data_IF_067152585014
#
_entry.id   IF_067152585014
#
_cell.length_a   1.000
_cell.length_b   1.000
_cell.length_c   1.000
_cell.angle_alpha   90.00
_cell.angle_beta   90.00
_cell.angle_gamma   90.00
#
_symmetry.space_group_name_H-M   'P 1'
#
loop_
_entity.id
_entity.type
_entity.pdbx_description
1 polymer ?
#
# COMPACT_ATOMS: atom_id res chain seq x y z
N UNK A 1 -27.76 -0.32 23.20
CA UNK A 1 -26.67 0.82 23.17
C UNK A 1 -25.76 -0.03 22.56
N UNK A 2 -25.20 -0.27 21.53
CA UNK A 2 -24.45 -1.58 20.96
C UNK A 2 -23.06 -0.73 20.52
N UNK A 3 -21.98 -0.33 21.87
CA UNK A 3 -20.68 0.08 21.55
C UNK A 3 -19.88 0.14 20.11
N UNK A 4 -19.97 0.87 19.55
CA UNK A 4 -19.10 0.51 18.09
C UNK A 4 -17.92 0.23 18.12
N UNK A 5 -17.13 -0.89 17.94
CA UNK A 5 -16.05 -1.70 17.63
C UNK A 5 -15.70 -0.97 16.26
N UNK A 6 -14.62 0.01 15.97
CA UNK A 6 -13.92 -0.01 15.09
C UNK A 6 -12.97 -0.24 14.58
N UNK A 7 -13.37 -1.51 13.93
CA UNK A 7 -12.34 -1.95 13.06
C UNK A 7 -11.86 -1.84 12.13
N UNK A 8 -10.30 -0.82 12.67
CA UNK A 8 -9.81 -0.78 11.61
C UNK A 8 -9.01 -2.12 11.21
N UNK A 9 -9.32 -2.55 9.97
CA UNK A 9 -8.53 -3.30 9.03
C UNK A 9 -7.62 -2.71 8.49
N UNK A 10 -6.20 -2.75 9.07
CA UNK A 10 -5.34 -2.88 8.08
C UNK A 10 -4.06 -3.93 8.48
N UNK A 11 -3.99 -4.19 7.04
CA UNK A 11 -3.04 -5.80 6.46
C UNK A 11 -1.53 -4.84 7.30
N UNK A 12 -0.91 -6.22 7.91
CA UNK A 12 0.40 -6.10 8.13
C UNK A 12 1.18 -7.44 7.82
N UNK A 13 1.86 -7.07 6.44
CA UNK A 13 2.79 -8.55 5.72
C UNK A 13 3.57 -8.46 7.07
N UNK A 14 3.44 -9.24 8.04
CA UNK A 14 4.65 -9.82 8.97
C UNK A 14 5.00 -11.39 8.07
N UNK A 15 6.41 -10.45 7.71
CA UNK A 15 6.98 -11.68 7.06
C UNK A 15 6.81 -13.48 7.10
N UNK A 16 6.59 -13.84 6.34
CA UNK A 16 6.52 -15.53 6.23
C UNK A 16 7.84 -15.93 6.79
N UNK A 17 7.66 -17.07 7.87
CA UNK A 17 8.70 -17.62 7.74
C UNK A 17 9.86 -18.69 6.80
N UNK A 18 10.24 -17.31 6.48
CA UNK A 18 11.28 -17.34 4.64
C UNK A 18 12.84 -18.90 5.14
N UNK A 19 12.65 -19.69 4.71
CA UNK A 19 13.71 -20.91 4.12
C UNK A 19 14.23 -19.89 3.38
N UNK A 20 15.83 -20.13 3.37
CA UNK A 20 16.90 -19.73 2.69
C UNK A 20 16.95 -19.80 1.40
N UNK A 21 16.10 -21.01 0.86
CA UNK A 21 15.62 -20.54 -0.86
C UNK A 21 14.07 -19.37 -1.04
N UNK A 22 13.68 -19.13 -0.27
CA UNK A 22 12.81 -18.24 0.06
C UNK A 22 13.20 -16.70 -0.08
N UNK A 23 13.89 -16.75 0.62
CA UNK A 23 14.88 -15.40 0.87
C UNK A 23 15.85 -15.20 -0.89
N UNK A 24 15.88 -15.85 -1.76
CA UNK A 24 16.25 -15.61 -3.18
C UNK A 24 14.93 -15.69 -4.27
N UNK A 25 14.23 -15.97 -3.81
CA UNK A 25 12.78 -14.96 -4.41
C UNK A 25 11.66 -13.99 -3.67
N UNK A 26 12.04 -13.54 -2.41
CA UNK A 26 11.43 -12.76 -1.64
C UNK A 26 10.21 -11.66 -2.27
N UNK A 27 10.69 -11.36 -3.59
CA UNK A 27 9.97 -10.25 -4.04
C UNK A 27 9.09 -10.69 -5.10
N UNK A 28 8.98 -12.26 -5.53
CA UNK A 28 7.75 -12.83 -6.11
C UNK A 28 6.38 -13.14 -4.87
N UNK A 29 6.98 -13.35 -3.56
CA UNK A 29 5.95 -13.17 -2.79
C UNK A 29 5.29 -11.84 -2.16
N UNK A 30 6.19 -10.91 -2.60
CA UNK A 30 6.27 -9.32 -2.37
C UNK A 30 4.59 -9.25 -3.75
N UNK A 31 4.65 -9.28 -4.77
CA UNK A 31 3.78 -9.35 -5.76
C UNK A 31 2.76 -9.28 -5.65
N UNK A 32 2.92 -11.06 -5.44
CA UNK A 32 1.96 -11.90 -5.37
C UNK A 32 1.08 -11.61 -3.88
N UNK A 33 1.76 -10.73 -2.89
CA UNK A 33 0.82 -10.47 -1.50
C UNK A 33 0.06 -9.01 -2.39
N UNK A 34 0.80 -8.06 -2.92
CA UNK A 34 0.50 -6.95 -3.96
C UNK A 34 -0.79 -7.12 -4.41
N UNK A 35 -1.02 -7.86 -5.25
CA UNK A 35 -1.94 -8.05 -6.24
C UNK A 35 -2.83 -8.69 -5.06
N UNK A 36 -2.86 -9.53 -4.28
CA UNK A 36 -4.47 -9.76 -3.54
C UNK A 36 -4.46 -8.67 -2.45
N UNK A 37 -3.68 -7.99 -1.77
CA UNK A 37 -4.00 -6.95 -1.02
C UNK A 37 -4.95 -5.67 -1.87
N UNK A 38 -4.38 -5.84 -3.14
CA UNK A 38 -4.94 -4.76 -3.68
C UNK A 38 -6.55 -5.55 -4.14
N UNK A 39 -6.53 -6.59 -4.70
CA UNK A 39 -7.98 -7.29 -5.02
C UNK A 39 -8.90 -7.34 -3.96
N UNK A 40 -8.35 -7.48 -2.47
CA UNK A 40 -9.17 -6.71 -1.55
C UNK A 40 -9.56 -5.82 -1.43
N UNK A 41 -8.72 -4.72 -1.24
CA UNK A 41 -9.04 -3.33 -1.12
C UNK A 41 -10.19 -2.83 -2.08
N UNK A 42 -10.01 -3.16 -3.53
CA UNK A 42 -10.90 -2.80 -4.53
C UNK A 42 -12.36 -3.66 -4.01
N UNK A 43 -12.14 -4.96 -3.64
CA UNK A 43 -13.78 -5.54 -2.70
C UNK A 43 -14.11 -5.05 -1.90
N UNK A 44 -12.83 -4.55 -1.05
CA UNK A 44 -14.02 -4.09 -0.10
C UNK A 44 -14.34 -2.03 -0.18
N UNK A 45 -13.60 -1.71 -1.08
CA UNK A 45 -13.92 -0.69 -1.43
C UNK A 45 -15.82 -0.91 -2.40
N UNK A 46 -15.70 -1.55 -2.92
CA UNK A 46 -16.89 -1.56 -4.08
C UNK A 46 -18.17 -1.88 -2.46
N UNK A 47 -17.30 -2.73 -1.22
CA UNK A 47 -18.98 -2.89 -0.51
C UNK A 47 -19.25 -1.62 0.32
N UNK A 48 -18.37 -0.90 0.85
CA UNK A 48 -18.09 0.03 2.11
C UNK A 48 -17.26 1.72 1.29
N UNK A 49 -17.91 2.03 0.41
CA UNK A 49 -17.04 3.05 -0.89
C UNK A 49 -17.28 4.24 0.04
N UNK A 50 -18.34 4.67 0.74
CA UNK A 50 -18.49 5.08 1.70
C UNK A 50 -17.55 6.13 2.77
N UNK A 51 -16.43 4.93 3.24
CA UNK A 51 -15.48 5.25 4.43
C UNK A 51 -14.59 4.17 3.92
N UNK A 52 -14.45 3.25 3.10
CA UNK A 52 -12.80 2.95 2.94
C UNK A 52 -12.12 3.74 1.87
N UNK A 53 -10.94 3.37 1.60
CA UNK A 53 -10.07 3.91 0.87
C UNK A 53 -8.87 3.28 0.99
N UNK A 54 -7.98 2.94 -0.07
CA UNK A 54 -6.69 2.30 0.06
C UNK A 54 -5.76 3.11 -0.30
N UNK A 55 -4.73 3.10 -0.09
CA UNK A 55 -3.08 3.31 -0.83
C UNK A 55 -1.93 2.49 -1.44
N UNK A 56 -2.11 2.82 -2.50
CA UNK A 56 -1.01 1.65 -3.19
C UNK A 56 0.23 2.50 -3.77
N UNK A 57 1.37 2.80 -3.15
CA UNK A 57 2.53 3.70 -3.66
C UNK A 57 3.82 2.55 -4.59
N UNK A 58 4.45 2.71 -4.85
CA UNK A 58 6.01 2.20 -5.98
C UNK A 58 6.56 1.51 -4.68
N UNK A 59 7.39 0.53 -5.68
CA UNK A 59 8.58 0.20 -4.74
C UNK A 59 8.86 -1.63 -4.69
N UNK A 60 9.76 -2.18 -4.54
CA UNK A 60 10.28 -3.64 -3.60
C UNK A 60 9.48 -4.48 -3.41
N UNK A 61 8.22 -3.79 -2.27
CA UNK A 61 7.40 -4.50 -1.06
C UNK A 61 5.84 -4.20 -1.72
N UNK A 62 5.56 -3.26 -2.89
CA UNK A 62 4.39 -3.41 -2.87
C UNK A 62 4.16 -2.32 -2.38
N UNK A 63 4.17 -1.76 -0.78
CA UNK A 63 3.61 -1.16 0.14
C UNK A 63 4.61 -0.06 0.35
N UNK A 64 4.61 0.47 2.44
CA UNK A 64 5.36 1.01 2.31
C UNK A 64 6.34 0.62 3.22
N UNK A 65 6.75 -0.47 3.37
CA UNK A 65 8.08 -1.50 4.24
C UNK A 65 9.47 -1.21 3.28
N UNK A 66 9.87 -0.86 4.56
CA UNK A 66 11.27 -0.74 3.84
C UNK A 66 12.14 0.32 3.67
N UNK A 67 11.68 1.47 3.17
CA UNK A 67 11.72 2.74 3.05
C UNK A 67 11.21 4.27 3.91
N UNK A 68 11.99 4.84 3.75
CA UNK A 68 11.43 6.13 4.61
C UNK A 68 10.56 7.20 3.63
N UNK A 69 9.42 6.47 2.98
CA UNK A 69 8.80 7.45 1.95
C UNK A 69 7.60 7.89 2.13
N UNK A 70 6.91 7.96 3.57
CA UNK A 70 6.14 8.23 3.83
C UNK A 70 5.25 9.75 3.93
N UNK A 71 6.59 10.71 3.74
CA UNK A 71 6.21 12.37 4.35
C UNK A 71 6.83 12.93 2.54
N UNK A 72 7.79 11.79 1.91
CA UNK A 72 8.36 12.80 0.71
C UNK A 72 7.95 12.00 -0.78
N UNK A 73 7.73 10.69 -0.67
CA UNK A 73 7.37 10.12 -2.23
C UNK A 73 5.95 10.18 -2.80
N UNK A 74 6.27 11.08 -3.75
CA UNK A 74 5.35 10.54 -5.00
C UNK A 74 5.85 9.93 -6.16
N UNK A 75 6.81 9.03 -5.74
CA UNK A 75 7.22 8.05 -7.34
C UNK A 75 5.81 7.53 -7.63
N UNK A 76 5.30 7.45 -8.81
CA UNK A 76 4.10 6.33 -10.15
C UNK A 76 3.11 7.64 -9.62
N UNK A 77 3.56 8.96 -9.25
CA UNK A 77 1.95 9.84 -9.75
C UNK A 77 1.44 9.85 -8.70
N UNK A 78 1.82 9.60 -7.58
CA UNK A 78 0.64 9.06 -6.15
C UNK A 78 1.06 10.38 -5.01
N UNK A 79 -0.16 11.07 -4.12
CA UNK A 79 0.64 11.69 -3.14
C UNK A 79 1.05 11.38 -1.81
N UNK A 80 1.76 12.05 -1.37
CA UNK A 80 2.39 11.52 -0.13
C UNK A 80 1.13 10.75 0.77
N UNK A 81 1.91 9.99 1.84
CA UNK A 81 0.86 9.07 2.17
C UNK A 81 0.93 10.15 3.51
N UNK A 82 1.19 10.90 4.02
CA UNK A 82 1.07 11.46 5.27
C UNK A 82 -0.36 13.06 4.82
N UNK A 83 0.00 13.24 3.11
CA UNK A 83 -1.31 14.20 2.40
C UNK A 83 -2.60 13.45 2.90
N UNK A 84 -2.72 12.02 2.10
CA UNK A 84 -3.12 10.89 1.88
C UNK A 84 -4.37 10.80 3.65
N UNK A 85 -3.77 10.40 4.80
CA UNK A 85 -3.90 10.28 5.98
C UNK A 85 -4.53 11.72 6.20
N UNK A 86 -3.63 13.18 6.12
CA UNK A 86 -4.24 14.17 6.97
C UNK A 86 -5.86 14.04 6.27
N UNK A 87 -5.93 14.02 4.93
CA UNK A 87 -7.18 14.19 4.16
C UNK A 87 -8.45 13.35 5.13
N UNK A 88 -8.04 12.00 5.07
CA UNK A 88 -8.58 11.10 5.94
C UNK A 88 -9.12 11.67 7.31
N UNK A 89 -8.32 12.27 7.50
CA UNK A 89 -8.50 12.65 8.98
C UNK A 89 -9.19 14.43 9.09
N UNK A 90 -9.29 14.92 8.22
CA UNK A 90 -9.74 15.91 8.04
C UNK A 90 -11.44 15.70 7.31
N UNK A 91 -11.94 14.88 6.71
CA UNK A 91 -13.13 14.43 7.05
C UNK A 91 -13.38 13.71 8.06
N UNK A 92 -15.02 14.45 8.29
CA UNK A 92 -15.63 14.30 9.31
C UNK A 92 -17.34 14.18 9.26
N UNK A 93 -17.93 14.35 9.94
CA UNK A 93 -19.49 15.08 9.69
C UNK A 93 -20.41 15.57 8.47
N UNK A 94 -19.22 16.89 8.06
CA UNK A 94 -19.90 17.75 7.30
C UNK A 94 -19.05 17.17 6.01
N UNK A 95 -18.40 16.28 5.85
CA UNK A 95 -18.09 15.92 4.89
C UNK A 95 -16.69 15.36 4.55
N UNK A 96 -16.03 14.68 3.46
CA UNK A 96 -15.12 14.39 2.63
C UNK A 96 -14.30 14.74 2.17
N UNK A 97 -12.87 15.18 2.77
CA UNK A 97 -12.11 15.87 2.54
C UNK A 97 -11.53 15.28 0.11
N UNK A 98 -11.62 16.34 -0.22
CA UNK A 98 -11.67 15.91 -1.69
C UNK A 98 -10.53 14.84 -1.96
N UNK A 99 -9.59 15.16 -1.33
CA UNK A 99 -7.95 14.87 -1.63
C UNK A 99 -7.91 12.98 -0.56
N UNK A 100 -8.90 12.32 -0.12
CA UNK A 100 -9.27 11.55 0.45
C UNK A 100 -9.90 10.46 -0.24
N UNK A 101 -9.43 9.76 -1.64
CA UNK A 101 -9.51 9.29 -2.52
C UNK A 101 -8.61 7.55 -2.23
N UNK A 102 -9.03 6.93 -3.57
CA UNK A 102 -8.43 5.53 -3.79
C UNK A 102 -6.71 5.89 -4.39
N UNK A 103 -5.91 5.48 -3.76
CA UNK A 103 -4.59 5.35 -4.73
C UNK A 103 -4.04 4.72 -5.14
N UNK A 104 -3.86 4.70 -6.23
CA UNK A 104 -2.41 3.52 -7.22
C UNK A 104 -1.60 4.08 -7.76
N UNK A 105 -0.19 3.82 -7.71
CA UNK A 105 0.98 4.22 -8.23
C UNK A 105 1.04 3.48 -10.11
N UNK A 106 1.11 4.74 -10.87
CA UNK A 106 1.15 4.06 -11.98
C UNK A 106 2.25 2.71 -12.88
N UNK A 107 2.50 3.02 -11.24
CA UNK A 107 3.82 1.67 -11.75
C UNK A 107 4.56 1.50 -10.01
N UNK A 108 4.17 0.59 -10.01
CA UNK A 108 3.84 -0.20 -8.32
C UNK A 108 4.95 -0.89 -8.44
N UNK A 109 6.27 -1.52 -9.20
CA UNK A 109 7.28 -1.91 -9.64
C UNK A 109 8.51 -0.79 -9.64
N UNK A 110 8.26 0.35 -9.34
CA UNK A 110 9.26 1.40 -9.79
C UNK A 110 10.12 1.68 -8.64
N UNK A 111 11.48 1.00 -8.34
CA UNK A 111 12.05 0.94 -7.71
C UNK A 111 12.69 2.27 -6.42
N UNK A 112 12.32 2.47 -5.59
CA UNK A 112 13.30 3.96 -5.50
C UNK A 112 14.56 3.20 -4.36
N UNK A 113 15.31 4.68 -4.25
CA UNK A 113 16.69 4.61 -3.83
C UNK A 113 16.83 3.87 -2.61
N UNK A 114 17.47 2.51 -2.87
CA UNK A 114 17.90 2.06 -1.43
C UNK A 114 17.07 0.68 -1.46
N UNK A 115 15.77 0.58 -2.05
CA UNK A 115 15.12 -0.58 -2.02
C UNK A 115 15.86 -1.74 -2.38
N UNK A 116 15.29 -2.75 -1.85
CA UNK A 116 15.86 -4.01 -1.57
C UNK A 116 15.61 -4.47 -3.36
N UNK A 117 15.92 -5.29 -3.93
CA UNK A 117 15.64 -5.98 -5.44
C UNK A 117 16.69 -7.04 -5.93
N UNK A 118 16.00 -7.89 -7.20
CA UNK A 118 16.95 -8.66 -7.23
C UNK A 118 17.92 -8.55 -8.12
N UNK A 119 19.40 -9.38 -8.08
CA UNK A 119 20.24 -9.51 -8.58
C UNK A 119 20.66 -10.62 -9.25
N UNK A 120 20.34 -10.63 -10.58
CA UNK A 120 20.42 -9.63 -11.66
C UNK A 120 18.77 -9.08 -11.50
N UNK A 121 18.57 -8.26 -12.09
CA UNK A 121 17.17 -7.58 -12.34
C UNK A 121 15.89 -8.32 -12.79
N UNK A 122 14.53 -8.66 -12.09
CA UNK A 122 14.08 -9.24 -12.47
C UNK A 122 12.42 -8.52 -12.71
N UNK A 123 11.69 -8.54 -13.24
CA UNK A 123 10.27 -8.26 -13.44
C UNK A 123 9.65 -8.24 -12.24
N UNK A 124 8.78 -7.60 -11.61
CA UNK A 124 8.29 -6.46 -12.40
C UNK A 124 9.12 -5.38 -12.21
N UNK A 125 10.22 -5.24 -11.78
CA UNK A 125 11.08 -4.50 -11.04
C UNK A 125 12.60 -3.76 -12.15
N UNK A 126 11.70 -3.02 -12.66
CA UNK A 126 12.50 -2.22 -14.58
C UNK A 126 12.78 -0.75 -14.00
#
# INVERSE_FOLDING_TARGET
MLAGRSRRYGFYNIMLDMSPLGATTWWEASCDFGDVARQQSETTFATVAENYRFYFGTGSRHTMWGADKVYTDTTGGVPTVVDWVNAMLASGPDGRDAAWLNVEADNPGLLLTGDLRPDPLEAPFE
#
